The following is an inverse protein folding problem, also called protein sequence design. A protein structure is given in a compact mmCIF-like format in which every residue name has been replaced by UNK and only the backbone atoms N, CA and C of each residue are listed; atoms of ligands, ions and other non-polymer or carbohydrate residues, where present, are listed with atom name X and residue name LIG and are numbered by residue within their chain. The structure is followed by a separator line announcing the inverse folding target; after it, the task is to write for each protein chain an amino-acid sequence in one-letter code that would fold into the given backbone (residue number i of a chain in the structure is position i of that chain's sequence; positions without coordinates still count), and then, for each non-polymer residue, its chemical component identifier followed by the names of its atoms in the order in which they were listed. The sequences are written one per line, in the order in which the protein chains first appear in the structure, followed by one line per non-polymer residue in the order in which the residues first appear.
data_IF_435714881085
#
_entry.id   IF_435714881085
#
_cell.length_a   1.000
_cell.length_b   1.000
_cell.length_c   1.000
_cell.angle_alpha   90.00
_cell.angle_beta   90.00
_cell.angle_gamma   90.00
#
_symmetry.space_group_name_H-M   'P 1'
#
loop_
_entity.id
_entity.type
_entity.pdbx_description
1 polymer ?
#
# COMPACT_ATOMS: atom_id res chain seq x y z
N UNK A 1 -11.26 -66.36 -23.38
CA UNK A 1 -12.35 -65.29 -22.49
C UNK A 1 -11.79 -64.37 -21.66
N UNK A 2 -12.26 -63.01 -22.33
CA UNK A 2 -12.40 -61.58 -21.53
C UNK A 2 -10.78 -61.31 -20.44
N UNK A 3 -10.14 -60.29 -21.49
CA UNK A 3 -9.97 -58.90 -20.56
C UNK A 3 -8.79 -58.91 -19.21
N UNK A 4 -7.77 -59.08 -19.58
CA UNK A 4 -7.17 -58.23 -18.22
C UNK A 4 -6.53 -56.70 -19.14
N UNK A 5 -6.94 -56.32 -19.49
CA UNK A 5 -6.47 -54.73 -20.39
C UNK A 5 -7.02 -52.94 -19.50
N UNK A 6 -7.57 -53.62 -18.78
CA UNK A 6 -8.29 -52.23 -17.98
C UNK A 6 -7.91 -51.96 -16.92
N UNK A 7 -6.74 -52.45 -16.34
CA UNK A 7 -6.40 -51.65 -15.11
C UNK A 7 -5.73 -50.67 -15.37
N UNK A 8 -4.79 -50.22 -15.66
CA UNK A 8 -3.58 -49.38 -16.34
C UNK A 8 -3.98 -48.11 -16.69
N UNK A 9 -5.35 -47.55 -17.43
CA UNK A 9 -5.86 -47.06 -18.22
C UNK A 9 -6.67 -46.00 -16.95
N UNK A 10 -7.41 -46.70 -16.02
CA UNK A 10 -7.94 -45.78 -15.30
C UNK A 10 -7.22 -45.41 -14.17
N UNK A 11 -5.86 -45.82 -13.74
CA UNK A 11 -5.24 -44.90 -12.98
C UNK A 11 -4.69 -44.19 -13.08
N UNK A 12 -4.41 -44.18 -14.39
CA UNK A 12 -3.76 -42.58 -15.01
C UNK A 12 -5.35 -41.34 -15.28
N UNK A 13 -6.46 -41.87 -15.66
CA UNK A 13 -7.54 -41.47 -16.08
C UNK A 13 -7.82 -40.98 -14.73
N UNK A 14 -7.77 -41.78 -13.24
CA UNK A 14 -8.05 -41.09 -11.85
C UNK A 14 -6.88 -39.53 -11.60
N UNK A 15 -5.75 -40.34 -12.02
CA UNK A 15 -4.64 -39.40 -11.38
C UNK A 15 -4.62 -37.76 -12.10
N UNK A 16 -5.22 -37.93 -13.42
CA UNK A 16 -5.41 -36.80 -14.45
C UNK A 16 -6.44 -35.92 -13.66
N UNK A 17 -7.73 -36.50 -13.71
CA UNK A 17 -8.75 -35.77 -12.81
C UNK A 17 -8.13 -35.37 -11.33
N UNK A 18 -7.53 -35.64 -10.57
CA UNK A 18 -7.30 -35.29 -9.32
C UNK A 18 -6.31 -33.89 -9.79
N UNK A 19 -5.75 -34.35 -10.73
CA UNK A 19 -4.34 -32.74 -10.99
C UNK A 19 -5.51 -32.03 -11.42
N UNK A 20 -6.32 -31.81 -12.23
CA UNK A 20 -7.43 -30.90 -13.12
C UNK A 20 -8.06 -30.47 -11.61
N UNK A 21 -8.47 -31.36 -10.77
CA UNK A 21 -9.52 -30.75 -9.65
C UNK A 21 -8.54 -29.79 -8.58
N UNK A 22 -7.65 -30.02 -8.33
CA UNK A 22 -6.59 -29.05 -7.38
C UNK A 22 -6.15 -28.14 -7.91
N UNK A 23 -5.75 -28.39 -9.74
CA UNK A 23 -5.50 -26.82 -10.52
C UNK A 23 -6.17 -25.98 -10.37
N UNK A 24 -7.86 -26.30 -11.00
CA UNK A 24 -8.94 -25.40 -10.88
C UNK A 24 -9.72 -24.86 -9.14
N UNK A 25 -9.68 -25.71 -7.90
CA UNK A 25 -9.29 -25.15 -6.54
C UNK A 25 -8.20 -24.21 -6.00
N UNK A 26 -7.07 -24.39 -6.72
CA UNK A 26 -6.10 -23.51 -6.35
C UNK A 26 -6.69 -21.86 -7.46
N UNK A 27 -7.39 -22.00 -8.79
CA UNK A 27 -7.70 -21.32 -9.00
C UNK A 27 -9.07 -20.26 -8.51
N UNK A 28 -9.68 -21.29 -7.99
CA UNK A 28 -10.87 -20.31 -7.79
C UNK A 28 -10.46 -19.56 -6.45
N UNK A 29 -9.52 -20.47 -5.92
CA UNK A 29 -9.33 -19.70 -4.56
C UNK A 29 -8.16 -18.18 -4.89
N UNK A 30 -7.62 -18.33 -6.06
CA UNK A 30 -6.72 -17.14 -6.39
C UNK A 30 -7.83 -16.10 -7.03
N UNK A 31 -8.91 -16.62 -8.12
CA UNK A 31 -10.17 -15.55 -7.85
C UNK A 31 -10.35 -15.30 -7.02
N UNK A 32 -11.36 -16.06 -6.19
CA UNK A 32 -11.94 -15.44 -5.22
C UNK A 32 -11.35 -14.41 -4.08
N UNK A 33 -9.57 -14.28 -4.05
CA UNK A 33 -8.72 -13.90 -3.04
C UNK A 33 -8.86 -12.17 -4.01
N UNK A 34 -9.03 -12.45 -5.46
CA UNK A 34 -8.71 -11.24 -6.20
C UNK A 34 -10.35 -10.70 -6.01
N UNK A 35 -11.56 -11.40 -6.06
CA UNK A 35 -12.71 -10.11 -5.84
C UNK A 35 -13.43 -10.02 -4.92
N UNK A 36 -12.52 -10.42 -3.73
CA UNK A 36 -12.49 -9.52 -2.59
C UNK A 36 -11.57 -8.27 -1.98
N UNK A 37 -10.88 -7.94 -3.28
CA UNK A 37 -10.41 -6.78 -3.32
C UNK A 37 -11.58 -5.89 -4.19
N UNK A 38 -12.51 -6.28 -4.79
CA UNK A 38 -13.50 -5.01 -5.24
C UNK A 38 -13.97 -4.40 -4.70
N UNK A 39 -13.58 -2.93 -3.77
CA UNK A 39 -14.12 -1.94 -3.32
C UNK A 39 -14.01 -0.68 -3.73
N UNK A 40 -14.77 0.14 -3.51
CA UNK A 40 -15.11 1.48 -3.56
C UNK A 40 -13.68 2.32 -4.22
N UNK A 41 -13.38 3.42 -4.47
CA UNK A 41 -12.60 4.07 -4.92
C UNK A 41 -13.14 5.47 -3.96
N UNK A 42 -11.50 5.76 -3.43
CA UNK A 42 -11.92 7.48 -3.13
C UNK A 42 -11.12 8.12 -4.03
N UNK A 43 -11.46 9.14 -3.85
CA UNK A 43 -11.04 10.28 -4.88
C UNK A 43 -10.78 11.87 -4.34
N UNK A 44 -9.25 11.61 -3.86
CA UNK A 44 -8.45 12.94 -3.40
C UNK A 44 -7.96 14.06 -4.17
N UNK A 45 -7.42 14.58 -3.64
CA UNK A 45 -6.82 16.02 -4.27
C UNK A 45 -5.83 15.81 -5.30
N UNK A 46 -6.21 15.17 -6.21
CA UNK A 46 -5.36 14.57 -7.86
C UNK A 46 -4.97 13.24 -7.47
N UNK A 47 -5.64 12.62 -7.01
CA UNK A 47 -5.47 11.47 -6.98
C UNK A 47 -6.72 10.22 -6.66
N UNK A 48 -6.82 8.75 -7.10
CA UNK A 48 -7.55 7.77 -6.68
C UNK A 48 -6.87 6.71 -6.09
N UNK A 49 -7.49 6.34 -4.72
CA UNK A 49 -6.90 4.79 -4.24
C UNK A 49 -8.75 4.62 -4.21
N UNK A 50 -8.16 2.89 -4.20
CA UNK A 50 -9.16 1.94 -4.40
C UNK A 50 -9.13 1.27 -3.01
N UNK A 51 -9.95 0.91 -2.07
CA UNK A 51 -10.03 0.22 -0.86
C UNK A 51 -11.17 -0.83 -1.07
N UNK A 52 -10.96 -1.42 -0.04
CA UNK A 52 -11.81 -2.61 0.18
C UNK A 52 -13.18 -2.28 1.18
N UNK A 53 -13.85 -2.90 1.09
CA UNK A 53 -15.30 -2.67 2.33
C UNK A 53 -15.25 -2.90 3.88
N UNK A 54 -13.80 -3.39 4.20
CA UNK A 54 -13.72 -2.99 5.40
C UNK A 54 -13.21 -1.67 6.05
N UNK A 55 -13.04 -0.88 5.18
CA UNK A 55 -13.04 1.04 4.92
C UNK A 55 -13.59 1.61 4.56
N UNK A 56 -13.92 2.81 5.06
CA UNK A 56 -14.88 4.09 4.61
C UNK A 56 -14.07 5.30 4.51
N UNK A 57 -15.01 6.31 3.72
CA UNK A 57 -14.42 7.42 3.98
C UNK A 57 -15.39 8.14 4.56
N UNK A 58 -14.37 8.95 5.47
CA UNK A 58 -15.08 9.67 6.39
C UNK A 58 -13.94 11.04 7.31
N UNK A 59 -14.81 11.75 8.19
CA UNK A 59 -13.85 12.64 8.60
C UNK A 59 -12.98 12.66 9.66
N UNK A 60 -11.95 12.88 9.97
CA UNK A 60 -11.16 13.02 11.10
C UNK A 60 -11.28 13.98 11.87
N UNK A 61 -11.00 13.88 13.78
CA UNK A 61 -11.45 14.82 14.57
C UNK A 61 -11.31 16.37 13.98
N UNK A 62 -9.85 16.92 13.24
CA UNK A 62 -9.24 17.78 12.83
C UNK A 62 -9.70 18.18 11.23
N UNK A 63 -11.04 17.91 10.80
CA UNK A 63 -11.71 17.85 9.84
C UNK A 63 -11.07 17.54 8.38
N UNK A 64 -9.96 16.68 8.81
CA UNK A 64 -9.54 16.03 7.50
C UNK A 64 -10.28 14.63 6.81
N UNK A 65 -10.19 14.60 5.55
CA UNK A 65 -10.64 13.00 4.73
C UNK A 65 -9.46 12.46 5.06
N UNK A 66 -10.16 11.25 5.04
CA UNK A 66 -9.64 9.47 5.45
C UNK A 66 -10.48 8.70 4.92
N UNK A 67 -9.30 7.54 4.80
CA UNK A 67 -9.62 6.07 4.79
C UNK A 67 -9.67 5.40 5.76
N UNK A 68 -10.96 4.98 6.61
CA UNK A 68 -11.37 5.21 7.81
C UNK A 68 -11.76 3.23 8.17
N UNK A 69 -10.74 2.42 8.91
CA UNK A 69 -10.74 1.06 8.94
C UNK A 69 -12.37 0.83 9.65
N UNK A 70 -13.28 0.68 9.33
CA UNK A 70 -14.39 0.33 9.90
C UNK A 70 -14.54 -0.46 11.55
N UNK A 71 -13.69 -1.34 11.67
CA UNK A 71 -13.35 -2.34 13.28
C UNK A 71 -12.56 -1.26 13.81
N UNK A 72 -11.43 -0.69 13.94
CA UNK A 72 -10.57 -0.04 15.06
C UNK A 72 -10.26 1.06 14.71
N UNK A 73 -10.98 2.29 13.60
CA UNK A 73 -11.16 3.51 13.57
C UNK A 73 -9.19 3.97 13.30
N UNK A 74 -8.46 2.69 12.73
CA UNK A 74 -7.22 3.34 12.18
C UNK A 74 -7.51 3.37 10.54
N UNK A 75 -6.67 4.94 10.41
CA UNK A 75 -7.36 5.49 9.16
C UNK A 75 -5.64 5.43 8.18
N UNK A 76 -6.09 5.87 6.71
CA UNK A 76 -4.93 6.91 5.63
C UNK A 76 -5.08 8.03 5.54
N UNK A 77 -4.56 9.11 5.56
CA UNK A 77 -5.00 10.91 5.42
C UNK A 77 -4.23 10.97 4.51
N UNK A 78 -4.29 12.04 3.41
CA UNK A 78 -3.45 12.74 2.31
C UNK A 78 -3.15 13.59 3.40
N UNK A 79 -1.76 13.61 3.82
CA UNK A 79 -1.06 14.92 4.05
C UNK A 79 -0.14 16.07 3.71
N UNK A 80 0.27 15.85 2.74
CA UNK A 80 0.69 17.07 1.35
C UNK A 80 0.94 15.87 0.69
N UNK A 81 0.88 17.22 -0.95
CA UNK A 81 1.12 16.91 -2.32
C UNK A 81 1.70 18.08 -2.35
N UNK A 82 2.82 17.94 -3.82
CA UNK A 82 4.11 19.53 -3.98
C UNK A 82 4.24 18.57 -5.61
N UNK A 83 5.12 19.40 -5.92
CA UNK A 83 5.81 18.70 -7.16
C UNK A 83 6.88 18.60 -6.69
N UNK A 84 7.34 17.46 -7.54
CA UNK A 84 8.88 16.98 -7.53
C UNK A 84 10.11 17.83 -7.58
N UNK A 85 9.78 18.47 -9.18
CA UNK A 85 10.63 19.80 -9.49
C UNK A 85 10.82 20.70 -8.33
N UNK A 86 9.68 20.87 -7.17
CA UNK A 86 10.16 21.88 -6.15
C UNK A 86 10.83 21.54 -5.45
N UNK A 87 11.74 20.10 -5.27
CA UNK A 87 12.30 19.72 -4.73
C UNK A 87 14.20 20.16 -4.81
N UNK A 88 14.03 20.98 -6.05
CA UNK A 88 15.62 21.19 -6.56
C UNK A 88 16.23 20.07 -6.54
N UNK A 89 16.11 18.95 -6.47
CA UNK A 89 16.90 17.58 -6.49
C UNK A 89 16.38 16.54 -7.91
N UNK A 90 17.53 15.87 -8.12
CA UNK A 90 17.01 15.00 -9.04
C UNK A 90 16.42 13.48 -8.60
N UNK A 91 16.06 13.09 -9.54
CA UNK A 91 15.49 11.43 -8.70
C UNK A 91 15.67 10.32 -9.78
N UNK A 92 16.83 10.51 -10.31
CA UNK A 92 17.30 8.82 -10.89
C UNK A 92 18.13 7.89 -10.79
N UNK A 93 18.87 8.34 -10.07
CA UNK A 93 19.74 7.30 -9.36
C UNK A 93 19.12 7.00 -8.17
N UNK A 94 19.62 6.19 -7.64
CA UNK A 94 20.06 5.06 -6.37
C UNK A 94 20.01 6.48 -5.18
N UNK A 95 21.08 6.87 -5.63
CA UNK A 95 22.07 7.77 -4.41
C UNK A 95 21.09 9.21 -4.74
N UNK A 96 20.49 9.74 -5.22
CA UNK A 96 19.68 10.40 -5.50
C UNK A 96 17.93 9.94 -4.81
N UNK A 97 17.39 9.27 -5.01
CA UNK A 97 16.80 8.47 -4.02
C UNK A 97 16.98 8.69 -2.89
N UNK A 98 18.10 8.48 -2.11
CA UNK A 98 18.31 7.75 -0.85
C UNK A 98 18.78 9.71 -0.16
N UNK A 99 18.75 10.54 -0.81
CA UNK A 99 19.24 11.98 -0.89
C UNK A 99 18.12 12.42 -0.55
N UNK A 100 16.98 12.45 -1.22
CA UNK A 100 15.28 12.79 -1.11
C UNK A 100 14.98 12.23 0.10
N UNK A 101 15.66 10.86 -0.05
CA UNK A 101 14.82 9.96 1.63
C UNK A 101 15.25 10.81 3.07
N UNK A 102 16.56 10.74 2.27
CA UNK A 102 17.07 11.50 4.02
C UNK A 102 16.78 12.86 4.56
N UNK A 103 16.51 13.83 3.39
CA UNK A 103 15.62 15.13 3.44
C UNK A 103 14.21 15.15 4.05
N UNK A 104 13.35 14.46 3.42
CA UNK A 104 12.17 14.01 4.04
C UNK A 104 12.31 13.16 5.40
N UNK A 105 12.65 12.37 5.91
CA UNK A 105 13.23 12.21 6.96
C UNK A 105 13.99 12.79 8.19
N UNK A 106 14.54 13.60 7.81
CA UNK A 106 14.92 14.82 8.61
C UNK A 106 13.49 15.98 9.06
N UNK A 107 13.34 15.93 7.63
CA UNK A 107 12.04 17.01 7.71
C UNK A 107 10.97 16.72 8.39
N UNK A 108 10.44 15.41 8.57
CA UNK A 108 9.60 14.35 9.51
C UNK A 108 10.00 14.49 10.75
N UNK A 109 11.29 14.15 10.92
CA UNK A 109 11.97 14.09 12.46
C UNK A 109 11.74 15.84 13.19
N UNK A 110 11.35 16.90 12.19
CA UNK A 110 11.25 18.60 12.79
C UNK A 110 10.10 18.31 13.34
N UNK A 111 9.08 18.12 12.38
CA UNK A 111 7.52 18.08 12.40
C UNK A 111 7.31 17.31 13.33
N UNK A 112 8.06 15.81 14.55
CA UNK A 112 7.43 15.30 15.12
C UNK A 112 7.99 15.41 16.53
N UNK A 113 9.18 16.46 16.44
CA UNK A 113 9.74 16.84 17.84
C UNK A 113 9.18 17.48 18.83
N UNK A 114 8.04 18.42 18.59
CA UNK A 114 7.11 19.19 19.33
C UNK A 114 6.23 18.19 20.57
N UNK A 115 6.41 16.93 19.95
CA UNK A 115 5.13 15.95 19.97
C UNK A 115 5.75 14.86 20.83
N UNK A 116 4.77 13.90 21.89
CA UNK A 116 5.01 12.82 22.23
C UNK A 116 5.50 11.95 21.29
N UNK A 117 5.54 11.66 20.45
CA UNK A 117 5.78 10.67 19.17
C UNK A 117 7.35 10.69 19.02
N UNK A 118 7.66 10.12 18.56
CA UNK A 118 9.26 9.72 17.85
C UNK A 118 9.25 9.46 16.93
N UNK A 119 10.13 9.57 16.17
CA UNK A 119 10.69 9.27 14.61
C UNK A 119 11.47 7.79 14.91
N UNK A 120 10.77 6.49 14.37
CA UNK A 120 11.57 5.30 14.81
C UNK A 120 12.25 4.20 13.51
N UNK A 121 12.61 4.86 12.64
CA UNK A 121 13.22 4.33 11.42
C UNK A 121 11.92 4.31 10.41
N UNK A 122 12.53 3.45 9.37
CA UNK A 122 11.69 3.96 8.66
C UNK A 122 12.11 2.64 7.05
N UNK A 123 12.09 2.90 5.87
CA UNK A 123 12.86 2.19 5.16
C UNK A 123 14.44 2.59 4.67
N UNK A 124 14.99 2.03 3.90
CA UNK A 124 16.40 2.67 3.37
C UNK A 124 16.59 3.57 2.01
N UNK A 125 15.34 3.43 1.90
CA UNK A 125 15.05 4.78 0.49
C UNK A 125 13.59 4.97 -0.41
N UNK A 126 13.59 5.19 -1.66
CA UNK A 126 12.41 4.51 -1.99
C UNK A 126 13.39 3.44 -2.92
N UNK A 127 11.50 2.88 -3.11
CA UNK A 127 11.68 1.21 -3.56
C UNK A 127 10.16 1.42 -4.96
N UNK A 128 10.26 1.20 -5.89
CA UNK A 128 9.26 0.79 -6.77
C UNK A 128 8.39 0.35 -6.12
N UNK A 129 6.57 1.21 -6.12
CA UNK A 129 5.62 0.88 -5.71
C UNK A 129 4.90 -0.08 -7.02
N UNK A 130 5.03 0.54 -8.25
CA UNK A 130 4.52 0.27 -9.55
C UNK A 130 4.81 1.40 -10.79
N UNK A 131 4.80 0.72 -11.92
CA UNK A 131 5.03 1.81 -13.00
C UNK A 131 5.79 2.80 -12.98
N UNK A 132 5.76 4.34 -12.91
CA UNK A 132 6.80 4.91 -12.54
C UNK A 132 6.96 5.74 -11.34
N UNK A 133 5.94 4.91 -10.17
CA UNK A 133 6.08 5.29 -8.76
C UNK A 133 7.10 4.83 -7.98
N UNK A 134 7.16 5.12 -6.89
CA UNK A 134 8.19 4.78 -5.94
C UNK A 134 7.73 5.59 -4.49
N UNK A 135 7.79 4.30 -3.33
CA UNK A 135 7.49 5.25 -2.25
C UNK A 135 8.48 4.40 -1.41
N UNK A 136 8.69 5.29 -0.22
CA UNK A 136 8.96 5.44 1.79
C UNK A 136 8.74 5.49 2.49
N UNK A 137 8.57 4.84 3.56
CA UNK A 137 7.87 5.39 4.77
C UNK A 137 8.67 5.50 5.89
N UNK A 138 8.33 6.31 6.66
CA UNK A 138 8.60 6.32 7.93
C UNK A 138 7.91 5.57 9.23
N UNK A 139 8.42 5.13 10.09
CA UNK A 139 7.79 4.75 11.27
C UNK A 139 7.68 5.61 12.25
N UNK A 140 6.14 5.65 12.86
CA UNK A 140 6.09 7.20 14.00
C UNK A 140 5.49 6.07 15.35
N UNK A 141 5.68 6.78 16.54
CA UNK A 141 5.44 5.98 17.54
C UNK A 141 6.19 6.56 18.84
N UNK A 142 5.36 5.81 19.90
CA UNK A 142 6.04 6.45 21.25
C UNK A 142 7.43 5.55 21.80
N UNK A 143 7.74 4.32 21.02
CA UNK A 143 8.69 3.70 21.20
C UNK A 143 9.02 2.29 20.18
N UNK A 144 10.04 1.88 19.91
CA UNK A 144 9.67 0.62 18.91
C UNK A 144 8.96 -0.15 19.07
N UNK A 145 8.94 -0.26 20.09
CA UNK A 145 7.63 -1.60 20.51
C UNK A 145 6.10 -1.28 20.63
N UNK A 146 6.09 0.21 20.44
CA UNK A 146 4.64 1.10 20.55
C UNK A 146 4.55 1.88 19.20
N UNK A 147 4.78 1.27 17.91
CA UNK A 147 4.73 1.94 16.91
C UNK A 147 3.17 2.37 16.70
N UNK A 148 2.74 3.65 16.28
CA UNK A 148 1.42 4.01 15.91
C UNK A 148 0.90 4.27 14.54
N UNK A 149 2.12 4.10 13.75
CA UNK A 149 1.71 4.63 12.25
C UNK A 149 3.12 4.96 11.36
N UNK A 150 2.52 5.30 9.92
CA UNK A 150 3.60 5.97 8.97
C UNK A 150 3.04 6.70 8.26
N UNK A 151 4.67 7.25 8.09
CA UNK A 151 4.26 8.52 7.12
C UNK A 151 5.03 8.30 5.80
N UNK A 152 4.08 7.56 4.66
CA UNK A 152 3.98 7.43 3.43
C UNK A 152 4.33 8.67 2.43
N UNK A 153 5.78 8.48 2.18
CA UNK A 153 5.83 8.98 0.74
C UNK A 153 6.14 8.48 -0.80
N UNK A 154 5.56 9.03 -1.58
CA UNK A 154 5.13 8.72 -3.07
C UNK A 154 5.56 9.57 -3.84
N UNK A 155 6.36 9.15 -4.97
CA UNK A 155 6.90 9.71 -5.99
C UNK A 155 6.50 9.18 -7.32
N UNK A 156 6.09 10.24 -8.19
CA UNK A 156 5.78 9.66 -9.57
C UNK A 156 6.26 10.66 -10.45
N UNK A 157 7.48 9.97 -11.40
CA UNK A 157 8.04 10.87 -11.70
C UNK A 157 7.30 11.35 -13.40
N UNK A 158 6.61 10.65 -14.12
CA UNK A 158 5.95 11.25 -15.41
C UNK A 158 4.48 11.87 -14.89
N UNK A 159 4.27 12.11 -13.96
CA UNK A 159 3.51 13.13 -13.49
C UNK A 159 3.96 14.18 -12.23
N UNK A 160 5.07 14.26 -12.58
CA UNK A 160 6.49 15.41 -11.41
C UNK A 160 5.36 15.41 -10.02
N UNK A 161 5.20 14.46 -9.08
CA UNK A 161 4.28 14.84 -8.28
C UNK A 161 4.81 13.94 -7.02
N UNK A 162 5.35 14.76 -5.90
CA UNK A 162 5.48 14.01 -4.41
C UNK A 162 4.11 14.01 -3.63
N UNK A 163 3.27 13.07 -3.49
CA UNK A 163 2.43 12.79 -2.29
C UNK A 163 2.75 12.15 -0.95
N UNK A 164 2.63 12.67 -0.10
CA UNK A 164 2.50 11.99 1.18
C UNK A 164 1.15 11.60 1.89
N UNK A 165 1.26 10.24 2.38
CA UNK A 165 0.03 9.89 3.13
C UNK A 165 0.36 9.77 4.63
N UNK A 166 -0.51 9.82 5.80
CA UNK A 166 -0.35 9.31 6.82
C UNK A 166 -1.30 8.12 7.46
N UNK A 167 -0.87 7.49 7.95
CA UNK A 167 -1.49 6.16 8.38
C UNK A 167 -1.36 6.41 9.90
N UNK A 168 -2.54 5.65 10.33
CA UNK A 168 -2.33 5.95 12.07
C UNK A 168 -3.15 3.93 12.04
N UNK A 169 -2.76 3.18 13.33
CA UNK A 169 -3.44 2.15 13.43
C UNK A 169 -3.29 2.24 15.33
N UNK A 170 -4.21 0.77 15.48
CA UNK A 170 -3.91 0.42 16.74
C UNK A 170 -2.69 -0.72 17.06
N UNK A 171 -2.29 -0.59 18.21
CA UNK A 171 -0.54 -1.11 18.19
C UNK A 171 -1.26 -2.82 18.15
N UNK A 172 -1.99 -3.29 18.14
CA UNK A 172 -2.48 -4.64 18.22
C UNK A 172 -2.66 -5.34 16.54
N UNK A 173 -2.72 -4.37 15.58
CA UNK A 173 -3.02 -4.08 14.20
C UNK A 173 -2.00 -3.94 13.39
N UNK A 174 -1.55 -3.02 13.90
CA UNK A 174 -0.40 -2.55 13.46
C UNK A 174 0.60 -3.29 12.30
N UNK A 175 1.00 -3.92 12.22
CA UNK A 175 1.32 -4.86 10.79
C UNK A 175 0.54 -5.20 10.24
N UNK A 176 -1.11 -5.68 10.07
CA UNK A 176 -2.18 -5.94 9.27
C UNK A 176 -2.57 -4.55 8.78
N UNK A 177 -2.95 -3.80 9.42
CA UNK A 177 -3.16 -2.50 9.00
C UNK A 177 -2.18 -2.11 7.84
N UNK A 178 -0.97 -2.16 7.87
CA UNK A 178 0.26 -1.55 7.05
C UNK A 178 0.42 -2.19 5.94
N UNK A 179 -0.04 -3.75 6.07
CA UNK A 179 -0.22 -4.44 4.91
C UNK A 179 -1.26 -4.02 3.86
N UNK A 180 -2.31 -3.78 4.71
CA UNK A 180 -3.38 -3.39 3.82
C UNK A 180 -3.36 -1.91 3.45
N UNK A 181 -3.15 -0.53 4.21
CA UNK A 181 -2.35 -0.11 3.41
C UNK A 181 -1.38 0.02 2.42
N UNK A 182 -0.31 -1.11 2.45
CA UNK A 182 0.55 -1.08 0.95
C UNK A 182 -0.26 -1.71 -0.01
N UNK A 183 -0.93 -2.09 0.10
CA UNK A 183 -2.00 -2.84 -1.07
C UNK A 183 -3.20 -1.66 -1.48
N UNK A 184 -3.95 -0.58 -0.66
CA UNK A 184 -3.83 0.43 -0.91
C UNK A 184 -3.08 1.45 -2.29
N UNK A 185 -2.36 1.67 -1.63
CA UNK A 185 -0.96 2.51 -2.00
C UNK A 185 -0.94 2.06 -3.70
N UNK A 186 -0.78 0.58 -3.77
CA UNK A 186 -0.53 0.06 -5.43
C UNK A 186 -1.90 0.45 -5.85
N UNK A 187 -3.02 0.41 -5.50
CA UNK A 187 -3.96 1.56 -6.11
C UNK A 187 -3.82 2.41 -6.92
N UNK A 188 -3.27 3.50 -6.25
CA UNK A 188 -2.98 5.10 -6.42
C UNK A 188 -2.63 4.86 -7.80
N UNK A 189 -4.30 5.95 -8.29
CA UNK A 189 -3.64 6.41 -9.56
C UNK A 189 -3.58 7.96 -9.61
N UNK A 190 -2.21 8.01 -9.86
CA UNK A 190 -2.15 10.14 -9.66
C UNK A 190 -2.72 10.92 -10.68
N UNK A 191 -3.69 11.41 -10.77
CA UNK A 191 -4.29 11.87 -11.91
C UNK A 191 -3.86 13.84 -12.17
N UNK A 192 -3.01 13.72 -13.59
CA UNK A 192 -2.58 14.86 -13.76
C UNK A 192 -3.65 15.70 -13.93
N UNK A 193 -3.31 16.98 -13.34
CA UNK A 193 -3.81 18.33 -13.63
C UNK A 193 -4.32 18.87 -15.09
N UNK A 194 -4.48 18.35 -15.87
CA UNK A 194 -4.88 18.44 -16.99
C UNK A 194 -6.09 19.36 -17.14
N UNK A 195 -5.58 20.89 -16.49
CA UNK A 195 -6.62 22.25 -17.17
C UNK A 195 -7.28 22.52 -15.57
N UNK A 196 -6.67 23.16 -14.45
CA UNK A 196 -7.40 24.37 -13.62
C UNK A 196 -6.69 25.86 -14.41
#
# INVERSE_FOLDING_TARGET
MLCSKCSGKKKKTVKIICIIIIVLSLLFITCSLALKWQGDTYYGDGFEINYNSYWIVGELENGKEAIINKKDGSYIALFAKASLSELNNKFDTDADRKNIYNSLYNLWGYAVYDTSMSQLGGSDGFTLLKDDMYYSYINYGHSTDKLEGRHYFIISKENDTLISFITRSTLENFDKNNKDYYKMLKTLKITSDSNQ
#
